data_IF_892176969673
#
_entry.id   IF_892176969673
#
_cell.length_a   1.000
_cell.length_b   1.000
_cell.length_c   1.000
_cell.angle_alpha   90.00
_cell.angle_beta   90.00
_cell.angle_gamma   90.00
#
_symmetry.space_group_name_H-M   'P 1'
#
loop_
_entity.id
_entity.type
_entity.pdbx_description
1 polymer ?
#
# COMPACT_ATOMS: atom_id res chain seq x y z
N UNK A 1 43.53 -11.27 38.84
CA UNK A 1 43.20 -12.45 39.49
C UNK A 1 41.23 -11.76 39.24
N UNK A 2 40.90 -12.59 38.44
CA UNK A 2 39.56 -13.57 37.88
C UNK A 2 38.82 -13.68 39.50
N UNK A 3 38.06 -12.92 39.64
CA UNK A 3 37.01 -13.44 41.16
C UNK A 3 36.48 -14.51 40.30
N UNK A 4 36.88 -15.32 40.68
CA UNK A 4 36.02 -17.12 40.94
C UNK A 4 35.00 -16.51 41.94
N UNK A 5 33.87 -16.15 41.63
CA UNK A 5 32.66 -16.10 42.46
C UNK A 5 32.03 -17.24 42.36
N UNK A 6 31.88 -18.39 43.70
CA UNK A 6 30.97 -19.72 44.27
C UNK A 6 30.17 -18.99 43.39
N UNK A 7 29.28 -20.55 42.93
CA UNK A 7 28.39 -20.84 41.95
C UNK A 7 26.98 -20.36 42.65
N UNK A 8 27.17 -20.04 43.83
CA UNK A 8 25.86 -19.54 44.81
C UNK A 8 25.82 -17.77 44.65
N UNK A 9 27.25 -17.45 44.51
CA UNK A 9 27.02 -15.60 44.61
C UNK A 9 26.22 -15.41 43.20
N UNK A 10 26.76 -15.90 42.10
CA UNK A 10 26.71 -15.98 40.63
C UNK A 10 25.25 -15.98 40.31
N UNK A 11 24.21 -17.05 41.26
CA UNK A 11 22.98 -17.51 41.32
C UNK A 11 22.43 -16.12 41.66
N UNK A 12 23.39 -15.49 42.87
CA UNK A 12 22.62 -14.56 43.59
C UNK A 12 22.08 -13.02 42.66
N UNK A 13 23.29 -12.87 42.25
CA UNK A 13 24.03 -11.70 41.10
C UNK A 13 22.58 -11.57 40.43
N UNK A 14 22.87 -12.58 39.52
CA UNK A 14 21.49 -12.76 38.38
C UNK A 14 20.19 -12.56 38.80
N UNK A 15 19.51 -13.43 40.23
CA UNK A 15 18.46 -12.93 40.63
C UNK A 15 18.37 -11.36 41.18
N UNK A 16 18.91 -10.59 41.94
CA UNK A 16 19.10 -9.16 42.06
C UNK A 16 18.83 -8.78 40.74
N UNK A 17 20.02 -8.66 39.82
CA UNK A 17 19.64 -7.93 38.52
C UNK A 17 18.26 -8.34 37.89
N UNK A 18 18.04 -9.35 37.89
CA UNK A 18 16.40 -9.68 37.18
C UNK A 18 15.38 -9.06 37.97
N UNK A 19 15.50 -8.72 39.58
CA UNK A 19 14.40 -8.16 40.37
C UNK A 19 14.86 -6.75 39.92
N UNK A 20 15.45 -6.44 39.81
CA UNK A 20 15.99 -4.76 39.59
C UNK A 20 15.64 -4.56 37.89
N UNK A 21 16.11 -5.29 37.13
CA UNK A 21 15.81 -5.06 35.42
C UNK A 21 15.08 -5.58 34.88
N UNK A 22 14.04 -6.60 35.46
CA UNK A 22 13.36 -7.59 35.09
C UNK A 22 12.20 -7.22 34.01
N UNK A 23 11.56 -5.93 34.76
CA UNK A 23 10.55 -5.45 34.24
C UNK A 23 10.55 -4.78 32.92
N UNK A 24 12.03 -3.71 32.94
CA UNK A 24 12.68 -3.15 31.94
C UNK A 24 12.57 -3.97 30.84
N UNK A 25 13.67 -4.88 31.08
CA UNK A 25 13.46 -5.77 29.89
C UNK A 25 12.63 -6.38 29.02
N UNK A 26 11.83 -6.71 29.98
CA UNK A 26 10.33 -7.36 29.26
C UNK A 26 9.45 -6.22 28.54
N UNK A 27 9.77 -5.22 29.12
CA UNK A 27 9.27 -3.77 28.00
C UNK A 27 9.83 -3.49 27.16
N UNK A 28 11.40 -3.70 26.92
CA UNK A 28 11.99 -3.75 26.08
C UNK A 28 12.07 -4.46 24.70
N UNK A 29 11.71 -5.82 24.65
CA UNK A 29 11.71 -6.89 24.42
C UNK A 29 10.14 -6.66 23.83
N UNK A 30 9.04 -6.09 24.56
CA UNK A 30 7.36 -6.02 23.69
C UNK A 30 7.49 -4.73 22.69
N UNK A 31 8.69 -3.78 23.40
CA UNK A 31 8.72 -2.52 22.28
C UNK A 31 9.11 -3.12 21.24
N UNK A 32 10.51 -3.83 21.20
CA UNK A 32 11.17 -4.14 19.93
C UNK A 32 10.19 -5.16 19.50
N UNK A 33 9.50 -6.38 19.50
CA UNK A 33 9.01 -7.26 18.66
C UNK A 33 7.28 -6.47 18.25
N UNK A 34 7.18 -4.99 18.91
CA UNK A 34 5.40 -4.21 18.45
C UNK A 34 6.34 -3.31 17.12
N UNK A 35 7.32 -3.14 17.52
CA UNK A 35 7.88 -2.19 16.11
C UNK A 35 7.93 -2.78 15.11
N UNK A 36 8.62 -4.01 15.21
CA UNK A 36 8.83 -5.14 14.17
C UNK A 36 7.85 -5.36 13.15
N UNK A 37 6.77 -6.13 13.94
CA UNK A 37 5.73 -6.73 13.67
C UNK A 37 4.95 -5.50 13.26
N UNK A 38 4.59 -4.41 13.86
CA UNK A 38 3.90 -2.94 13.55
C UNK A 38 4.61 -2.68 11.87
N UNK A 39 5.79 -2.22 11.87
CA UNK A 39 6.31 -1.94 10.34
C UNK A 39 6.25 -3.19 9.17
N UNK A 40 6.15 -4.72 9.73
CA UNK A 40 5.89 -5.66 8.57
C UNK A 40 4.41 -5.33 8.08
N UNK A 41 3.40 -5.37 9.36
CA UNK A 41 2.06 -5.26 8.84
C UNK A 41 1.74 -4.47 7.99
N UNK A 42 2.28 -2.88 8.26
CA UNK A 42 2.45 -1.85 7.32
C UNK A 42 3.05 -2.02 5.95
N UNK A 43 4.12 -2.76 5.94
CA UNK A 43 4.76 -2.84 4.75
C UNK A 43 3.81 -3.79 3.87
N UNK A 44 3.91 -4.45 4.37
CA UNK A 44 2.65 -5.94 4.01
C UNK A 44 1.37 -5.78 3.34
N UNK A 45 0.64 -4.52 3.41
CA UNK A 45 -0.33 -3.75 3.49
C UNK A 45 -0.22 -3.31 2.62
N UNK A 46 1.07 -2.17 2.59
CA UNK A 46 1.56 -1.47 0.95
C UNK A 46 1.46 -1.97 0.40
N UNK A 47 2.30 -3.59 -0.25
CA UNK A 47 3.02 -4.18 -1.00
C UNK A 47 1.21 -4.65 -1.36
N UNK A 48 -0.21 -5.65 -0.57
CA UNK A 48 -0.90 -5.86 -1.22
C UNK A 48 -2.10 -4.88 -1.90
N UNK A 49 -1.74 -3.51 -1.17
CA UNK A 49 -2.64 -2.76 -2.34
C UNK A 49 -1.95 -2.28 -3.50
N UNK A 50 -0.90 -2.22 -3.57
CA UNK A 50 -0.16 -2.38 -4.56
C UNK A 50 -0.26 -3.45 -5.96
N UNK A 51 0.08 -4.81 -5.45
CA UNK A 51 -0.76 -5.70 -6.11
C UNK A 51 -2.19 -5.43 -6.95
N UNK A 52 -2.99 -5.25 -5.92
CA UNK A 52 -4.29 -5.34 -6.20
C UNK A 52 -4.90 -4.13 -7.27
N UNK A 53 -4.55 -2.77 -7.13
CA UNK A 53 -4.10 -1.69 -8.27
C UNK A 53 -3.71 -2.44 -9.55
N UNK A 54 -2.77 -3.15 -9.43
CA UNK A 54 -1.87 -3.40 -10.73
C UNK A 54 -2.92 -4.37 -11.06
N UNK A 55 -3.45 -5.49 -10.65
CA UNK A 55 -4.07 -6.70 -10.84
C UNK A 55 -5.67 -5.76 -11.67
N UNK A 56 -6.23 -4.34 -10.55
CA UNK A 56 -7.38 -3.61 -11.19
C UNK A 56 -7.43 -3.08 -12.81
N UNK A 57 -6.19 -2.55 -12.79
CA UNK A 57 -5.35 -1.97 -13.79
C UNK A 57 -5.16 -2.86 -15.44
N UNK A 58 -4.80 -4.34 -14.50
CA UNK A 58 -4.71 -5.28 -15.88
C UNK A 58 -5.93 -5.17 -16.28
N UNK A 59 -7.28 -5.79 -15.54
CA UNK A 59 -8.80 -5.71 -16.09
C UNK A 59 -8.79 -4.85 -16.95
N UNK A 60 -9.00 -3.91 -16.68
CA UNK A 60 -8.93 -2.45 -16.72
C UNK A 60 -8.45 -2.65 -18.44
N UNK A 61 -6.95 -2.78 -18.74
CA UNK A 61 -6.50 -2.48 -20.02
C UNK A 61 -6.77 -4.20 -20.98
N UNK A 62 -7.51 -5.35 -20.45
CA UNK A 62 -7.82 -6.14 -20.52
C UNK A 62 -9.29 -5.71 -21.82
N UNK A 63 -10.26 -5.40 -20.92
CA UNK A 63 -11.63 -5.03 -21.39
C UNK A 63 -11.76 -3.69 -22.15
N UNK A 64 -10.54 -2.83 -21.88
CA UNK A 64 -10.14 -2.08 -23.03
C UNK A 64 -9.77 -1.83 -24.49
N UNK A 65 -8.62 -2.92 -24.46
CA UNK A 65 -8.14 -3.72 -25.48
C UNK A 65 -9.13 -4.84 -26.36
N UNK A 66 -9.93 -5.49 -25.84
CA UNK A 66 -10.86 -6.44 -26.30
C UNK A 66 -12.35 -5.83 -26.13
N UNK A 67 -12.46 -4.84 -27.42
CA UNK A 67 -13.81 -4.27 -27.42
C UNK A 67 -14.72 -5.11 -28.39
N UNK A 68 -14.59 -6.15 -28.08
CA UNK A 68 -15.05 -7.44 -28.75
C UNK A 68 -16.52 -7.78 -27.77
N UNK A 69 -16.60 -7.02 -26.24
CA UNK A 69 -17.52 -7.49 -25.86
C UNK A 69 -18.47 -6.15 -25.28
N UNK A 70 -19.72 -5.97 -25.52
CA UNK A 70 -20.26 -5.11 -25.31
C UNK A 70 -20.32 -3.93 -24.20
N UNK A 71 -19.93 -4.85 -22.79
CA UNK A 71 -19.66 -4.61 -21.77
C UNK A 71 -18.48 -4.05 -21.42
N UNK A 72 -17.49 -4.35 -22.02
CA UNK A 72 -16.15 -3.50 -22.41
C UNK A 72 -15.74 -2.20 -21.38
N UNK A 73 -17.37 -0.67 -21.98
CA UNK A 73 -17.00 0.10 -21.57
C UNK A 73 -17.11 0.46 -20.67
N UNK A 74 -18.25 -0.53 -20.20
CA UNK A 74 -18.67 -0.14 -18.82
C UNK A 74 -17.86 -0.50 -17.55
N UNK A 75 -17.01 -1.86 -18.26
CA UNK A 75 -15.97 -2.35 -17.29
C UNK A 75 -15.08 -1.06 -17.00
N UNK A 76 -14.27 -0.45 -18.21
CA UNK A 76 -13.13 0.22 -17.89
C UNK A 76 -13.86 1.61 -17.41
N UNK A 77 -15.17 1.68 -17.11
CA UNK A 77 -15.16 3.45 -16.08
C UNK A 77 -15.36 2.62 -15.13
N UNK A 78 -16.14 1.64 -14.80
CA UNK A 78 -16.02 0.87 -13.39
C UNK A 78 -14.76 0.87 -13.16
N UNK A 79 -13.78 0.05 -13.18
CA UNK A 79 -11.80 -0.47 -13.25
C UNK A 79 -11.68 1.07 -12.86
N UNK A 80 -12.00 1.91 -14.21
CA UNK A 80 -11.25 3.64 -13.75
C UNK A 80 -11.46 3.86 -12.64
N UNK A 81 -13.23 3.96 -12.47
CA UNK A 81 -13.60 4.55 -11.05
C UNK A 81 -12.91 3.57 -10.06
N UNK A 82 -13.02 2.50 -9.64
CA UNK A 82 -12.49 1.95 -8.71
C UNK A 82 -11.03 2.12 -8.07
N UNK A 83 -10.12 2.26 -9.20
CA UNK A 83 -8.80 2.92 -9.30
C UNK A 83 -8.63 4.70 -8.56
N UNK A 84 -9.86 4.97 -8.87
CA UNK A 84 -9.56 6.52 -8.66
C UNK A 84 -9.95 6.37 -7.02
N UNK A 85 -10.82 5.39 -6.55
CA UNK A 85 -11.46 6.01 -5.11
C UNK A 85 -10.67 5.24 -4.29
N UNK A 86 -10.46 3.63 -4.79
CA UNK A 86 -9.74 3.07 -3.39
C UNK A 86 -8.25 2.69 -3.46
N UNK A 87 -7.53 3.39 -4.71
CA UNK A 87 -6.54 3.56 -4.99
C UNK A 87 -5.58 4.47 -5.21
N UNK A 88 -6.19 5.47 -4.55
CA UNK A 88 -5.80 6.85 -5.38
C UNK A 88 -4.29 7.71 -5.15
N UNK A 89 -3.50 7.04 -4.44
CA UNK A 89 -2.00 7.07 -4.09
C UNK A 89 -1.42 6.27 -5.23
N UNK A 90 -1.99 5.33 -6.55
CA UNK A 90 -0.98 4.09 -7.37
C UNK A 90 -1.06 4.93 -8.61
N UNK A 91 -0.09 5.03 -9.41
CA UNK A 91 0.22 5.59 -10.22
C UNK A 91 -1.05 4.80 -11.80
N UNK A 92 -1.21 3.59 -11.21
CA UNK A 92 -2.68 2.85 -11.75
C UNK A 92 -3.74 3.69 -11.91
N UNK A 93 -4.12 4.37 -10.90
CA UNK A 93 -5.30 4.90 -10.76
C UNK A 93 -5.24 6.58 -12.02
N UNK A 94 -3.94 6.94 -11.93
CA UNK A 94 -3.64 8.34 -12.86
C UNK A 94 -4.04 7.35 -14.24
N UNK A 95 -3.36 5.92 -14.75
CA UNK A 95 -3.32 5.93 -16.19
C UNK A 95 -4.49 4.85 -16.40
N UNK A 96 -5.35 4.46 -15.37
CA UNK A 96 -6.76 4.28 -15.30
C UNK A 96 -7.54 5.41 -15.74
N UNK A 97 -7.74 6.81 -14.76
CA UNK A 97 -8.27 7.77 -15.54
C UNK A 97 -7.74 8.30 -16.72
N UNK A 98 -6.68 8.14 -17.12
CA UNK A 98 -6.22 8.57 -18.93
C UNK A 98 -7.19 7.55 -19.98
N UNK A 99 -7.03 6.31 -19.66
CA UNK A 99 -8.02 5.44 -20.43
C UNK A 99 -9.05 5.69 -20.27
N UNK A 100 -9.74 5.93 -19.34
CA UNK A 100 -11.11 6.29 -19.04
C UNK A 100 -11.35 7.47 -19.91
N UNK A 101 -10.63 8.67 -19.85
CA UNK A 101 -10.85 9.75 -20.38
C UNK A 101 -10.93 9.81 -22.22
N UNK A 102 -10.23 9.01 -22.35
CA UNK A 102 -9.97 8.72 -24.07
C UNK A 102 -11.54 7.88 -24.45
N UNK A 103 -11.57 6.63 -23.76
CA UNK A 103 -12.96 6.21 -24.19
C UNK A 103 -13.99 7.04 -23.92
N UNK A 104 -13.99 7.76 -23.49
CA UNK A 104 -15.26 9.09 -22.77
C UNK A 104 -15.20 9.52 -23.83
N UNK A 105 -13.97 10.32 -24.89
CA UNK A 105 -14.33 11.39 -25.43
C UNK A 105 -14.53 9.79 -26.88
N UNK A 106 -13.70 9.36 -26.89
CA UNK A 106 -13.70 8.41 -28.62
C UNK A 106 -14.70 7.55 -28.70
N UNK A 107 -15.43 7.00 -27.68
CA UNK A 107 -16.83 6.22 -28.06
C UNK A 107 -17.78 6.44 -27.16
N UNK A 108 -17.96 7.48 -26.32
CA UNK A 108 -19.17 7.54 -25.65
C UNK A 108 -19.30 9.39 -26.37
N UNK A 109 -18.36 9.81 -26.78
CA UNK A 109 -18.29 11.25 -27.13
C UNK A 109 -18.76 12.24 -26.59
N UNK A 110 -18.29 12.14 -25.29
CA UNK A 110 -18.51 12.86 -23.71
C UNK A 110 -17.17 13.47 -23.66
N UNK A 111 -16.90 14.97 -23.89
CA UNK A 111 -15.77 15.66 -23.94
C UNK A 111 -15.55 15.99 -22.60
N UNK A 112 -17.16 16.57 -21.60
CA UNK A 112 -16.56 17.01 -20.72
C UNK A 112 -16.47 16.13 -19.70
N UNK A 113 -17.14 15.02 -19.61
CA UNK A 113 -16.43 13.78 -18.65
C UNK A 113 -14.94 13.43 -19.44
N UNK A 114 -14.60 13.36 -20.25
CA UNK A 114 -13.45 13.48 -20.52
C UNK A 114 -12.15 13.89 -19.54
N UNK A 115 -12.87 15.80 -19.64
CA UNK A 115 -11.68 16.38 -19.25
C UNK A 115 -11.69 16.57 -17.82
N UNK A 116 -12.60 15.96 -17.11
CA UNK A 116 -12.89 15.57 -15.64
C UNK A 116 -11.59 14.82 -15.07
N UNK A 117 -11.89 13.37 -16.24
CA UNK A 117 -10.89 12.25 -15.75
C UNK A 117 -9.25 12.60 -16.09
N UNK A 118 -9.37 13.47 -17.24
CA UNK A 118 -7.78 14.49 -17.15
C UNK A 118 -7.46 15.18 -16.26
N UNK A 119 -8.61 16.28 -15.49
CA UNK A 119 -8.13 17.24 -14.96
C UNK A 119 -7.51 16.48 -13.18
N UNK A 120 -8.14 15.80 -13.15
CA UNK A 120 -8.22 14.65 -11.84
C UNK A 120 -6.81 13.97 -11.94
N UNK A 121 -6.58 13.45 -13.27
CA UNK A 121 -5.46 12.49 -13.31
C UNK A 121 -4.11 13.32 -13.21
N UNK A 122 -4.05 15.00 -13.73
CA UNK A 122 -3.03 15.71 -13.71
C UNK A 122 -3.30 15.93 -11.99
N UNK A 123 -3.83 16.57 -11.52
CA UNK A 123 -3.95 16.82 -10.13
C UNK A 123 -2.66 15.59 -9.45
N UNK A 124 -3.68 14.53 -9.72
CA UNK A 124 -3.01 13.57 -8.82
C UNK A 124 -1.21 12.95 -9.37
N UNK A 125 -0.82 13.42 -10.54
CA UNK A 125 0.46 13.02 -10.98
C UNK A 125 1.28 14.29 -10.52
N UNK A 126 0.65 15.68 -10.30
CA UNK A 126 1.35 16.72 -10.45
C UNK A 126 1.71 16.67 -8.39
N UNK A 127 0.77 16.08 -7.70
CA UNK A 127 1.11 15.46 -6.20
C UNK A 127 2.45 14.29 -5.88
N UNK A 128 2.26 14.09 -7.28
CA UNK A 128 3.35 12.46 -7.20
C UNK A 128 4.26 13.15 -7.85
N UNK A 129 5.33 13.79 -7.28
CA UNK A 129 6.68 14.22 -7.54
C UNK A 129 7.63 13.35 -8.29
N UNK A 130 7.36 12.34 -8.57
CA UNK A 130 8.32 11.16 -9.02
C UNK A 130 7.77 10.61 -10.39
N UNK A 131 6.80 11.09 -11.28
CA UNK A 131 6.74 10.76 -12.55
C UNK A 131 7.33 11.92 -13.36
#
# INVERSE_FOLDING_TARGET
MAEMRTEEEQVEAIKNWWKRNGSALLIGIGAALAIVFGWQAWENHQEQQRAEAASQFATLLNAFTNQADETSGETVAFVAKTLREDYTDSAYAIYGNLILARQQLVEENDAEAAIDSLQWALEKAGDHKAL
#
